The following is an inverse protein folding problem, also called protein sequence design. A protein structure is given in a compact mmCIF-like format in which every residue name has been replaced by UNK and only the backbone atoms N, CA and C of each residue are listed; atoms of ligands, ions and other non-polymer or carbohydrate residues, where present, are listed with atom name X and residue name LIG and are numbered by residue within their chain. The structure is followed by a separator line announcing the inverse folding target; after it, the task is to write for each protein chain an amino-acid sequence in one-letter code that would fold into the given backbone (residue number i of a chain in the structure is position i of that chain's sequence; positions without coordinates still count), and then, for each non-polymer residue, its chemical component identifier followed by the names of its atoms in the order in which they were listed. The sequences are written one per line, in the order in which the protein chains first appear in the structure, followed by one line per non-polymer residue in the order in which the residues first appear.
data_IF_034093112189
#
_entry.id   IF_034093112189
#
_cell.length_a   1.000
_cell.length_b   1.000
_cell.length_c   1.000
_cell.angle_alpha   90.00
_cell.angle_beta   90.00
_cell.angle_gamma   90.00
#
_symmetry.space_group_name_H-M   'P 1'
#
loop_
_entity.id
_entity.type
_entity.pdbx_description
1 polymer ?
#
# COMPACT_ATOMS: atom_id res chain seq x y z
N UNK A 1 -14.17 -30.66 -0.29
CA UNK A 1 -12.58 -30.14 -0.81
C UNK A 1 -11.70 -28.96 0.18
N UNK A 2 -10.63 -29.22 0.77
CA UNK A 2 -10.00 -28.71 1.53
C UNK A 2 -9.58 -26.98 1.14
N UNK A 3 -10.28 -26.45 2.60
CA UNK A 3 -10.09 -25.22 3.19
C UNK A 3 -8.39 -25.13 3.44
N UNK A 4 -8.28 -24.16 2.01
CA UNK A 4 -7.02 -23.41 1.90
C UNK A 4 -5.92 -22.69 2.88
N UNK A 5 -5.62 -22.89 3.73
CA UNK A 5 -4.93 -22.02 4.76
C UNK A 5 -3.87 -21.42 4.10
N UNK A 6 -3.61 -19.80 4.58
CA UNK A 6 -2.71 -19.20 4.32
C UNK A 6 -1.36 -19.45 3.34
N UNK A 7 -0.84 -19.59 2.73
CA UNK A 7 0.40 -19.62 2.21
C UNK A 7 1.96 -18.62 1.75
N UNK A 8 2.65 -19.39 2.08
CA UNK A 8 3.85 -17.97 1.16
C UNK A 8 4.02 -17.61 0.01
N UNK A 9 3.21 -18.67 -0.71
CA UNK A 9 2.73 -18.31 -2.21
C UNK A 9 2.23 -16.93 -2.52
N UNK A 10 1.02 -16.55 -1.55
CA UNK A 10 0.16 -15.39 -1.24
C UNK A 10 0.69 -14.39 -1.11
N UNK A 11 1.33 -14.15 -0.46
CA UNK A 11 2.84 -12.54 -0.51
C UNK A 11 3.17 -12.68 -1.36
N UNK A 12 3.77 -13.66 -2.29
CA UNK A 12 4.40 -13.49 -3.35
C UNK A 12 3.70 -12.88 -4.86
N UNK A 13 2.08 -13.39 -4.64
CA UNK A 13 1.21 -13.03 -5.68
C UNK A 13 0.73 -11.31 -5.24
N UNK A 14 0.42 -11.29 -4.11
CA UNK A 14 0.10 -9.87 -3.59
C UNK A 14 1.29 -8.83 -3.83
N UNK A 15 2.75 -9.34 -4.08
CA UNK A 15 3.66 -8.52 -4.00
C UNK A 15 4.09 -8.17 -5.58
N UNK A 16 3.55 -9.13 -6.48
CA UNK A 16 3.93 -8.82 -7.99
C UNK A 16 2.86 -8.22 -8.19
N UNK A 17 1.56 -8.08 -7.78
CA UNK A 17 0.37 -7.07 -7.67
C UNK A 17 0.27 -5.99 -7.48
N UNK A 18 1.05 -5.64 -6.13
CA UNK A 18 1.11 -4.40 -5.48
C UNK A 18 2.65 -4.01 -5.93
N UNK A 19 3.43 -4.15 -6.81
CA UNK A 19 4.42 -3.74 -7.28
C UNK A 19 4.13 -2.90 -8.76
N UNK A 20 3.40 -3.55 -9.27
CA UNK A 20 2.89 -3.56 -10.56
C UNK A 20 1.93 -2.01 -10.86
N UNK A 21 0.88 -2.11 -9.91
CA UNK A 21 -0.05 -1.37 -9.36
C UNK A 21 0.77 0.20 -8.63
N UNK A 22 1.99 -0.08 -7.85
CA UNK A 22 2.43 0.97 -7.15
C UNK A 22 3.19 1.98 -8.11
N UNK A 23 4.40 1.08 -8.84
CA UNK A 23 5.21 1.76 -9.76
C UNK A 23 4.92 2.93 -10.66
N UNK A 24 3.77 3.25 -11.38
CA UNK A 24 3.44 4.01 -12.01
C UNK A 24 3.61 5.81 -11.15
N UNK A 25 2.48 5.38 -9.71
CA UNK A 25 2.24 6.41 -9.10
C UNK A 25 3.80 6.99 -8.04
N UNK A 26 4.08 6.09 -7.49
CA UNK A 26 5.55 6.19 -7.26
C UNK A 26 6.50 7.30 -7.73
N UNK A 27 6.17 7.62 -8.79
CA UNK A 27 7.21 8.22 -10.06
C UNK A 27 6.74 9.56 -10.78
N UNK A 28 5.33 9.93 -10.14
CA UNK A 28 4.64 11.25 -10.43
C UNK A 28 4.78 12.25 -9.60
N UNK A 29 5.26 13.38 -10.28
CA UNK A 29 5.22 14.33 -9.46
C UNK A 29 3.75 14.79 -8.66
N UNK A 30 2.83 14.36 -9.24
CA UNK A 30 1.60 15.08 -8.44
C UNK A 30 1.29 14.37 -7.15
N UNK A 31 1.72 12.80 -7.34
CA UNK A 31 1.39 12.54 -5.93
C UNK A 31 2.61 12.76 -4.78
N UNK A 32 3.48 13.41 -5.36
CA UNK A 32 4.43 13.86 -3.89
C UNK A 32 4.30 14.97 -3.86
N UNK A 33 3.42 15.78 -4.82
CA UNK A 33 2.84 17.63 -4.45
C UNK A 33 1.50 17.66 -3.68
N UNK A 34 0.59 16.21 -3.85
CA UNK A 34 -0.30 16.01 -3.04
C UNK A 34 -0.01 15.63 -1.71
N UNK A 35 0.72 14.88 -1.56
CA UNK A 35 1.37 14.33 -0.13
C UNK A 35 2.03 15.45 0.60
N UNK A 36 2.67 16.39 -0.07
CA UNK A 36 2.83 17.83 0.48
C UNK A 36 1.63 18.51 1.20
N UNK A 37 0.63 19.01 0.41
CA UNK A 37 -0.30 19.73 0.69
C UNK A 37 -1.54 18.67 1.90
N UNK A 38 -1.17 17.68 2.11
CA UNK A 38 -1.87 16.42 2.65
C UNK A 38 -1.73 17.19 4.23
N UNK A 39 -2.78 17.33 4.94
CA UNK A 39 -2.44 17.65 6.65
C UNK A 39 -2.52 16.17 7.16
N UNK A 40 -2.60 15.93 8.06
CA UNK A 40 -2.20 14.36 8.76
C UNK A 40 -3.32 13.73 8.85
N UNK A 41 -4.72 14.21 9.13
CA UNK A 41 -6.26 13.50 9.05
C UNK A 41 -6.46 13.13 7.27
N UNK A 42 -5.90 13.95 6.79
CA UNK A 42 -5.83 13.34 5.36
C UNK A 42 -5.17 12.42 4.87
N UNK A 43 -3.88 12.34 5.61
CA UNK A 43 -3.61 10.62 5.51
C UNK A 43 -4.19 9.29 5.90
N UNK A 44 -4.76 9.73 7.45
CA UNK A 44 -5.02 8.84 8.21
C UNK A 44 -6.51 8.49 7.53
N UNK A 45 -7.17 9.28 7.01
CA UNK A 45 -8.16 8.89 6.07
C UNK A 45 -7.93 7.87 4.79
N UNK A 46 -6.89 8.41 4.33
CA UNK A 46 -6.48 7.47 2.79
C UNK A 46 -6.25 6.46 3.55
N UNK A 47 -5.43 6.31 4.95
CA UNK A 47 -4.97 4.90 5.05
C UNK A 47 -6.39 4.05 5.49
N UNK A 48 -7.19 4.84 6.35
CA UNK A 48 -8.68 4.19 6.67
C UNK A 48 -9.61 3.48 5.00
N UNK A 49 -9.56 4.23 3.80
CA UNK A 49 -9.56 3.76 2.83
C UNK A 49 -9.00 2.49 1.75
N UNK A 50 -7.82 2.71 2.38
CA UNK A 50 -7.17 1.35 1.62
C UNK A 50 -7.04 0.35 2.44
N UNK A 51 -7.77 0.32 3.77
CA UNK A 51 -7.88 -0.62 4.76
C UNK A 51 -9.56 -0.97 4.42
N UNK A 52 -10.28 -0.09 3.73
CA UNK A 52 -11.37 -0.66 3.54
C UNK A 52 -11.59 -1.39 2.01
N UNK A 53 -10.91 -0.71 1.16
CA UNK A 53 -10.54 -1.69 -0.12
C UNK A 53 -10.03 -3.00 -0.35
N UNK A 54 -9.26 -2.79 0.48
CA UNK A 54 -8.15 -4.51 1.09
C UNK A 54 -9.04 -5.46 1.76
N UNK A 55 -9.48 -4.86 2.76
CA UNK A 55 -10.83 -5.70 3.59
C UNK A 55 -11.99 -5.93 2.50
N UNK A 56 -12.40 -5.38 1.80
CA UNK A 56 -13.47 -5.34 0.63
C UNK A 56 -13.30 -6.28 -0.21
N UNK A 57 -11.98 -6.45 -0.93
CA UNK A 57 -11.24 -6.79 -2.11
C UNK A 57 -11.55 -8.07 -1.81
N UNK A 58 -10.59 -8.70 -0.10
CA UNK A 58 -10.54 -10.31 0.14
C UNK A 58 -12.17 -10.94 0.80
N UNK A 59 -12.58 -10.03 1.26
CA UNK A 59 -13.57 -10.82 1.70
C UNK A 59 -14.91 -10.51 1.58
N UNK A 60 -15.62 -9.43 0.43
CA UNK A 60 -16.54 -9.33 0.20
C UNK A 60 -16.83 -9.46 -1.88
N UNK A 61 -15.59 -9.14 -2.77
CA UNK A 61 -15.76 -9.33 -3.42
C UNK A 61 -15.46 -10.92 -4.09
N UNK A 62 -14.58 -12.02 -3.07
CA UNK A 62 -14.70 -13.09 -3.58
C UNK A 62 -15.65 -13.86 -2.83
N UNK A 63 -16.64 -14.41 -3.42
CA UNK A 63 -17.60 -15.27 -2.29
C UNK A 63 -17.05 -16.40 -2.04
N UNK A 64 -16.15 -17.08 -2.42
CA UNK A 64 -15.46 -18.53 -1.19
C UNK A 64 -14.67 -18.15 -0.37
N UNK A 65 -14.27 -16.83 0.19
CA UNK A 65 -13.65 -16.96 0.90
C UNK A 65 -14.38 -16.02 2.49
N UNK A 66 -14.01 -16.88 3.02
CA UNK A 66 -14.83 -16.89 5.06
C UNK A 66 -13.10 -16.34 5.76
N UNK A 67 -14.02 -14.84 6.02
CA UNK A 67 -13.07 -14.52 7.26
C UNK A 67 -12.84 -15.18 8.01
N UNK A 68 -14.06 -15.61 8.85
CA UNK A 68 -14.29 -16.64 10.34
C UNK A 68 -13.29 -17.99 9.82
N UNK A 69 -12.63 -18.40 8.87
CA UNK A 69 -11.71 -19.65 8.70
C UNK A 69 -10.72 -19.20 8.82
N UNK A 70 -9.90 -18.01 8.41
CA UNK A 70 -8.91 -17.35 8.65
C UNK A 70 -7.96 -17.35 9.63
N UNK A 71 -6.65 -18.29 9.34
CA UNK A 71 -5.85 -17.63 10.53
C UNK A 71 -5.50 -16.26 10.67
N UNK A 72 -5.87 -15.95 11.83
CA UNK A 72 -5.78 -14.65 12.79
C UNK A 72 -4.31 -14.14 13.45
N UNK A 73 -4.03 -13.15 13.50
CA UNK A 73 -2.67 -12.71 14.47
C UNK A 73 -3.56 -11.61 15.57
N UNK A 74 -3.69 -11.07 16.85
CA UNK A 74 -4.41 -10.22 17.58
C UNK A 74 -5.96 -10.37 16.84
N UNK A 75 -6.83 -10.94 16.31
CA UNK A 75 -8.05 -10.59 15.96
C UNK A 75 -8.00 -10.51 14.67
N UNK A 76 -7.06 -10.47 13.81
CA UNK A 76 -6.96 -10.06 12.18
C UNK A 76 -6.54 -11.07 11.57
N UNK A 77 -7.04 -11.17 10.40
CA UNK A 77 -6.53 -12.08 9.66
C UNK A 77 -5.30 -11.87 8.86
N UNK A 78 -4.77 -13.33 9.28
CA UNK A 78 -2.73 -13.08 8.84
C UNK A 78 -2.82 -12.25 7.20
N UNK A 79 -3.51 -13.16 6.39
CA UNK A 79 -3.73 -12.51 5.10
C UNK A 79 -3.89 -11.01 4.67
N UNK A 80 -4.49 -10.58 5.60
CA UNK A 80 -5.39 -9.10 5.58
C UNK A 80 -4.16 -8.57 5.93
N UNK A 81 -3.47 -8.55 6.64
CA UNK A 81 -2.11 -8.58 7.51
C UNK A 81 -0.99 -7.99 6.69
N UNK A 82 -1.25 -9.42 5.55
CA UNK A 82 0.01 -9.51 4.80
C UNK A 82 -0.01 -8.50 3.40
N UNK A 83 -1.49 -8.25 2.92
CA UNK A 83 -2.26 -7.04 2.07
C UNK A 83 -1.85 -6.15 2.46
N UNK A 84 -2.02 -5.63 3.39
CA UNK A 84 -1.58 -4.56 4.03
C UNK A 84 0.12 -4.28 4.36
N UNK A 85 0.75 -5.00 4.88
CA UNK A 85 2.26 -5.33 4.30
C UNK A 85 3.14 -4.80 3.09
N UNK A 86 2.15 -5.98 2.19
CA UNK A 86 2.85 -5.63 0.62
C UNK A 86 2.10 -4.10 0.24
N UNK A 87 0.82 -3.69 0.64
CA UNK A 87 0.34 -2.89 -0.29
C UNK A 87 1.02 -1.19 0.37
N UNK A 88 1.42 -1.37 1.14
CA UNK A 88 2.14 0.04 2.14
C UNK A 88 3.99 -0.26 1.74
N UNK A 89 4.30 -1.55 1.56
CA UNK A 89 5.73 -2.32 1.85
C UNK A 89 6.26 -2.14 -0.08
N UNK A 90 5.11 -2.44 -0.66
CA UNK A 90 5.56 -1.82 -1.83
C UNK A 90 5.74 -0.55 -2.24
N UNK A 91 4.83 -0.07 -2.27
CA UNK A 91 5.29 1.76 -2.49
C UNK A 91 6.66 2.41 -1.82
N UNK A 92 6.91 1.38 0.07
CA UNK A 92 7.94 2.49 0.32
C UNK A 92 9.11 1.81 -0.44
N UNK A 93 9.48 0.30 -0.50
CA UNK A 93 10.48 -0.24 -1.51
C UNK A 93 10.79 0.98 -2.66
N UNK A 94 10.13 1.06 -3.41
CA UNK A 94 9.97 2.04 -4.75
C UNK A 94 10.27 3.46 -4.63
N UNK A 95 9.62 3.96 -3.37
CA UNK A 95 9.97 5.40 -3.44
C UNK A 95 11.54 4.89 -2.93
N UNK A 96 12.14 4.44 -2.03
CA UNK A 96 13.34 4.41 -1.69
C UNK A 96 14.03 3.73 -3.34
N UNK A 97 14.05 2.77 -3.85
CA UNK A 97 14.60 2.40 -4.76
C UNK A 97 14.53 3.48 -6.14
N UNK A 98 13.87 4.01 -6.43
CA UNK A 98 13.87 5.21 -7.36
C UNK A 98 14.30 6.49 -6.87
N UNK A 99 14.90 6.50 -5.56
CA UNK A 99 15.41 7.94 -4.75
C UNK A 99 14.76 8.93 -5.53
N UNK A 100 13.12 8.62 -4.91
CA UNK A 100 11.70 9.67 -5.36
C UNK A 100 11.78 10.37 -4.40
N UNK A 101 11.75 10.03 -2.74
CA UNK A 101 12.56 11.89 -2.13
C UNK A 101 13.38 12.81 -2.45
N UNK A 102 14.31 12.04 -2.51
CA UNK A 102 15.56 12.84 -3.36
C UNK A 102 15.09 13.54 -4.14
N UNK A 103 14.39 12.67 -5.60
CA UNK A 103 14.32 13.73 -6.72
C UNK A 103 13.00 14.61 -6.82
N UNK A 104 12.07 14.40 -6.12
CA UNK A 104 10.58 15.20 -5.64
C UNK A 104 10.83 16.12 -4.82
N UNK A 105 11.25 15.93 -3.19
CA UNK A 105 10.95 16.24 -2.23
C UNK A 105 12.25 17.82 -2.15
N UNK A 106 13.76 17.16 -2.63
CA UNK A 106 14.66 17.59 -2.53
C UNK A 106 15.25 18.80 -3.37
N UNK A 107 15.54 17.71 -4.45
CA UNK A 107 16.26 17.96 -5.44
C UNK A 107 14.92 19.14 -6.52
N UNK A 108 13.98 18.35 -6.85
CA UNK A 108 12.48 19.06 -7.11
C UNK A 108 11.93 20.39 -6.77
N UNK A 109 11.91 20.36 -5.59
CA UNK A 109 11.94 21.46 -4.68
C UNK A 109 9.96 21.71 -4.43
N UNK A 110 9.48 20.63 -4.18
CA UNK A 110 8.67 20.31 -3.80
C UNK A 110 8.39 21.31 -2.08
N UNK A 111 9.67 20.54 -1.35
CA UNK A 111 9.53 21.29 -0.41
C UNK A 111 10.81 22.40 -0.11
N UNK A 112 10.05 23.63 -0.24
CA UNK A 112 10.84 24.67 -0.09
C UNK A 112 12.68 24.71 0.79
N UNK A 113 12.10 24.17 2.14
CA UNK A 113 13.09 23.92 3.42
C UNK A 113 13.47 22.59 3.24
N UNK A 114 13.73 22.02 2.50
CA UNK A 114 13.62 20.32 3.11
C UNK A 114 14.83 19.65 4.21
N UNK A 115 13.74 19.97 5.44
CA UNK A 115 14.67 19.17 6.49
C UNK A 115 14.32 17.88 7.02
N UNK A 116 15.25 16.78 7.14
CA UNK A 116 14.91 15.48 7.17
C UNK A 116 13.23 14.91 7.66
N UNK A 117 12.81 15.69 8.86
CA UNK A 117 11.81 15.65 9.22
C UNK A 117 10.19 15.60 8.42
N UNK A 118 10.56 16.72 7.76
CA UNK A 118 9.72 16.85 6.31
C UNK A 118 9.54 16.02 5.22
N UNK A 119 10.95 15.58 4.95
CA UNK A 119 11.21 14.55 4.14
C UNK A 119 10.53 13.30 4.48
N UNK A 120 10.78 13.10 5.47
CA UNK A 120 10.17 11.42 5.98
C UNK A 120 8.94 11.65 6.20
N UNK A 121 8.30 12.59 6.34
CA UNK A 121 6.23 13.05 6.92
C UNK A 121 5.83 13.15 5.41
N UNK A 122 6.35 13.78 4.46
CA UNK A 122 5.60 13.77 2.94
C UNK A 122 6.17 12.78 2.59
N UNK A 123 7.01 12.02 2.87
CA UNK A 123 7.08 10.29 2.46
C UNK A 123 6.26 9.47 2.59
N UNK A 124 6.01 9.48 4.34
CA UNK A 124 5.39 8.34 4.52
C UNK A 124 3.75 9.03 3.83
N UNK A 125 3.41 10.29 3.69
CA UNK A 125 2.12 10.34 2.90
C UNK A 125 1.75 10.05 1.84
N UNK A 126 3.15 10.08 1.08
CA UNK A 126 3.13 9.93 -0.32
C UNK A 126 2.85 8.24 -0.50
N UNK A 127 3.57 7.77 0.31
CA UNK A 127 4.03 5.99 0.69
C UNK A 127 1.76 5.62 0.98
N UNK A 128 1.08 6.52 1.71
CA UNK A 128 -0.83 6.14 1.97
C UNK A 128 -1.42 6.47 0.56
N UNK A 129 -0.71 7.15 -0.12
CA UNK A 129 -1.71 7.72 -1.35
C UNK A 129 -1.60 6.51 -2.63
N UNK A 130 0.16 6.04 -2.76
CA UNK A 130 0.49 5.04 -3.69
C UNK A 130 -0.26 3.78 -3.09
N UNK A 131 -0.41 3.75 -1.86
CA UNK A 131 -0.80 2.21 -1.05
C UNK A 131 -2.42 1.94 -1.84
N UNK A 132 -3.25 3.07 -2.61
CA UNK A 132 -4.83 2.78 -2.59
C UNK A 132 -4.59 2.56 -4.10
N UNK A 133 -3.15 2.13 -4.53
CA UNK A 133 -3.43 1.50 -5.92
C UNK A 133 -2.71 0.15 -5.86
N UNK A 134 -1.88 0.14 -5.10
CA UNK A 134 -0.60 -1.16 -4.32
C UNK A 134 -2.07 -2.38 -4.05
N UNK A 135 -2.78 -1.94 -2.79
CA UNK A 135 -3.99 -2.22 -2.39
C UNK A 135 -4.82 -3.34 -3.48
N UNK A 136 -5.03 -3.06 -4.25
CA UNK A 136 -5.60 -3.11 -5.12
C UNK A 136 -5.75 -4.36 -6.17
N UNK A 137 -4.15 -3.75 -6.56
CA UNK A 137 -3.24 -4.73 -7.61
C UNK A 137 -2.94 -5.70 -6.96
N UNK A 138 -2.47 -5.61 -5.10
CA UNK A 138 -2.23 -6.75 -4.64
C UNK A 138 -3.10 -7.88 -4.65
N UNK A 139 -4.47 -7.54 -3.96
CA UNK A 139 -5.54 -8.14 -3.43
C UNK A 139 -6.36 -8.94 -4.97
N UNK A 140 -6.17 -8.19 -6.08
CA UNK A 140 -6.57 -9.06 -7.37
C UNK A 140 -5.11 -9.98 -7.78
N UNK A 141 -4.57 -9.88 -7.69
CA UNK A 141 -3.73 -10.60 -8.13
C UNK A 141 -3.34 -11.82 -6.91
N UNK A 142 -3.80 -12.16 -5.55
CA UNK A 142 -4.16 -12.60 -4.62
C UNK A 142 -5.48 -13.17 -4.53
N UNK A 143 -6.44 -13.02 -5.19
CA UNK A 143 -7.91 -13.89 -6.28
C UNK A 143 -7.69 -14.64 -7.13
N UNK A 144 -6.48 -13.94 -8.17
CA UNK A 144 -6.66 -15.08 -9.34
C UNK A 144 -5.42 -15.86 -9.30
N UNK A 145 -4.69 -15.82 -8.50
CA UNK A 145 -3.82 -16.90 -8.73
C UNK A 145 -3.68 -17.82 -7.64
#
# INVERSE_FOLDING_TARGET
MGRRRYRVADTAQQLVGGFLLAGPFVVTEEVWVLAENMSWYHAVLVVGIVFAIGYGALYKADADRDVDTEAEVAGIPVRFVSLMIVAFGSVAILAVAFTAPDTFLVNGGILPDPTPMAVTLTTLKSITVGAIFSVVGAATADSVF
#
